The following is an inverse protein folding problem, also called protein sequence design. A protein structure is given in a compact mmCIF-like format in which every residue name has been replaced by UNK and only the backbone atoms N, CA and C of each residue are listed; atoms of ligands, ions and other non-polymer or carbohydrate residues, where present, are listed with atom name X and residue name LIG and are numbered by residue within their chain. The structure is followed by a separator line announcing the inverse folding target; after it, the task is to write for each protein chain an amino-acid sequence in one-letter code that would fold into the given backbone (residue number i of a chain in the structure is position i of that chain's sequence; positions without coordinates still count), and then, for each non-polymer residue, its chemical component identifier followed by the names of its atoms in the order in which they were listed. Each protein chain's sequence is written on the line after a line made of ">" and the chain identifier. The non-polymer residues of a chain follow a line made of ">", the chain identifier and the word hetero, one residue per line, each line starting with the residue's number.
data_IF_589734721911
#
_entry.id   IF_589734721911
#
_cell.length_a   1.000
_cell.length_b   1.000
_cell.length_c   1.000
_cell.angle_alpha   90.00
_cell.angle_beta   90.00
_cell.angle_gamma   90.00
#
_symmetry.space_group_name_H-M   'P 1'
#
loop_
_entity.id
_entity.type
_entity.pdbx_description
1 polymer ?
#
# COMPACT_ATOMS: atom_id res chain seq x y z
N UNK A 1 21.89 -22.20 11.27
CA UNK A 1 21.29 -22.38 10.26
C UNK A 1 19.83 -21.42 10.07
N UNK A 2 20.01 -20.76 8.78
CA UNK A 2 20.44 -20.50 7.65
C UNK A 2 20.38 -19.47 6.73
N UNK A 3 20.45 -18.62 7.09
CA UNK A 3 20.25 -17.12 6.08
C UNK A 3 20.30 -17.49 4.81
N UNK A 4 20.15 -18.42 4.09
CA UNK A 4 19.59 -18.12 2.17
C UNK A 4 18.88 -17.09 2.12
N UNK A 5 19.31 -15.96 1.82
CA UNK A 5 19.25 -14.66 0.78
C UNK A 5 17.78 -15.18 0.68
N UNK A 6 17.03 -14.09 0.85
CA UNK A 6 15.43 -13.72 0.38
C UNK A 6 15.43 -14.30 -1.03
N UNK A 7 16.39 -13.87 -2.13
CA UNK A 7 16.08 -14.40 -3.20
C UNK A 7 16.60 -15.64 -3.35
N UNK A 8 17.01 -16.49 -2.57
CA UNK A 8 16.66 -18.23 -3.00
C UNK A 8 15.27 -18.53 -2.70
N UNK A 9 14.70 -17.66 -2.35
CA UNK A 9 13.41 -18.57 -1.77
C UNK A 9 11.96 -18.11 -3.14
N UNK A 10 12.29 -17.13 -4.02
CA UNK A 10 11.36 -16.79 -4.50
C UNK A 10 11.50 -16.90 -6.10
N UNK A 11 11.43 -17.74 -6.80
CA UNK A 11 11.72 -18.39 -8.12
C UNK A 11 10.99 -17.47 -8.77
N UNK A 12 11.38 -16.45 -9.63
CA UNK A 12 10.47 -15.70 -10.55
C UNK A 12 11.62 -14.29 -10.51
N UNK A 13 11.07 -13.59 -11.93
CA UNK A 13 11.91 -11.96 -12.69
C UNK A 13 11.15 -11.23 -12.76
N UNK A 14 9.70 -11.31 -11.79
CA UNK A 14 8.64 -10.05 -12.39
C UNK A 14 9.02 -8.91 -10.81
N UNK A 15 9.56 -8.02 -11.43
CA UNK A 15 9.22 -6.84 -10.79
C UNK A 15 9.60 -6.81 -9.11
N UNK A 16 10.42 -7.71 -8.63
CA UNK A 16 11.07 -7.77 -7.55
C UNK A 16 12.65 -7.33 -7.51
N UNK A 17 13.03 -6.29 -6.40
CA UNK A 17 13.84 -6.07 -6.32
C UNK A 17 15.22 -6.58 -5.83
N UNK A 18 15.47 -7.83 -6.25
CA UNK A 18 16.18 -8.60 -5.50
C UNK A 18 17.80 -8.43 -5.48
N UNK A 19 18.94 -8.14 -4.37
CA UNK A 19 20.02 -8.50 -5.11
C UNK A 19 20.73 -8.70 -6.17
N UNK A 20 21.78 -8.52 -6.81
CA UNK A 20 22.23 -9.11 -7.45
C UNK A 20 23.54 -10.11 -6.94
N UNK A 21 24.50 -9.58 -5.92
CA UNK A 21 25.28 -10.35 -5.47
C UNK A 21 25.78 -9.53 -4.24
N UNK A 22 26.13 -10.29 -3.03
CA UNK A 22 26.15 -10.00 -1.90
C UNK A 22 28.22 -10.17 -1.53
N UNK A 23 28.57 -9.42 -0.34
CA UNK A 23 29.72 -8.93 0.64
C UNK A 23 29.19 -10.16 1.96
N UNK A 24 29.21 -11.20 1.87
CA UNK A 24 29.17 -11.41 3.23
C UNK A 24 29.58 -11.66 4.76
N UNK A 25 30.79 -11.01 4.77
CA UNK A 25 32.13 -10.84 5.81
C UNK A 25 31.64 -9.51 5.87
N UNK A 26 31.33 -8.37 4.38
CA UNK A 26 31.08 -6.69 5.42
C UNK A 26 29.90 -6.65 5.33
N UNK A 27 28.72 -7.86 5.59
CA UNK A 27 27.11 -7.36 5.31
C UNK A 27 26.34 -6.88 4.21
N UNK A 28 27.30 -6.34 3.19
CA UNK A 28 27.10 -5.74 2.13
C UNK A 28 25.90 -6.10 1.05
N UNK A 29 24.89 -6.04 0.71
CA UNK A 29 24.10 -6.45 -0.64
C UNK A 29 23.98 -5.87 -1.55
N UNK A 30 24.09 -5.89 -3.08
CA UNK A 30 24.46 -5.27 -4.48
C UNK A 30 22.71 -5.61 -4.84
N UNK A 31 22.82 -4.27 -5.80
CA UNK A 31 21.22 -4.35 -5.96
C UNK A 31 21.74 -3.81 -7.43
N UNK A 32 20.59 -4.33 -8.07
CA UNK A 32 20.39 -2.95 -9.51
C UNK A 32 19.90 -1.58 -8.77
N UNK A 33 20.24 -1.16 -9.86
CA UNK A 33 20.00 0.32 -9.67
C UNK A 33 18.63 1.02 -10.38
N UNK A 34 18.05 2.06 -9.81
CA UNK A 34 16.94 2.08 -10.22
C UNK A 34 17.27 3.85 -9.94
N UNK A 35 16.49 4.96 -10.89
CA UNK A 35 16.83 6.19 -10.96
C UNK A 35 15.96 6.72 -9.95
N UNK A 36 14.72 6.63 -9.45
CA UNK A 36 13.88 7.24 -8.91
C UNK A 36 13.28 6.23 -7.99
N UNK A 37 12.63 6.30 -6.71
CA UNK A 37 10.96 5.55 -6.06
C UNK A 37 9.95 6.14 -6.55
N UNK A 38 8.83 5.85 -6.38
CA UNK A 38 7.58 6.14 -6.76
C UNK A 38 7.06 7.62 -6.32
N UNK A 39 7.65 7.65 -4.47
CA UNK A 39 7.61 8.76 -3.98
C UNK A 39 8.36 9.71 -4.27
N UNK A 40 9.68 9.97 -5.01
CA UNK A 40 10.38 10.68 -5.23
C UNK A 40 10.44 11.69 -6.79
N UNK A 41 9.64 10.41 -7.41
CA UNK A 41 9.17 10.73 -8.83
C UNK A 41 8.07 11.46 -9.13
N UNK A 42 7.04 11.71 -8.48
CA UNK A 42 5.57 11.79 -8.11
C UNK A 42 5.78 13.58 -7.34
N UNK A 43 6.62 13.29 -6.12
CA UNK A 43 6.81 14.55 -5.49
C UNK A 43 7.86 15.61 -6.51
N UNK A 44 8.36 15.21 -7.23
CA UNK A 44 9.30 16.00 -8.60
C UNK A 44 8.35 16.37 -9.36
N UNK A 45 7.69 15.35 -9.63
CA UNK A 45 6.97 15.75 -10.85
C UNK A 45 5.55 15.42 -11.29
N UNK A 46 4.70 15.76 -10.34
CA UNK A 46 3.25 15.46 -9.51
C UNK A 46 2.10 15.66 -11.82
N UNK A 47 2.96 15.81 -12.48
CA UNK A 47 2.47 15.42 -14.05
C UNK A 47 2.83 14.46 -14.74
N UNK A 48 3.61 13.64 -13.70
CA UNK A 48 3.96 12.26 -14.75
C UNK A 48 3.02 11.98 -15.56
N UNK A 49 3.18 10.82 -16.69
CA UNK A 49 2.05 10.87 -17.72
C UNK A 49 1.38 9.85 -16.22
N UNK A 50 -0.37 9.62 -17.01
CA UNK A 50 -1.05 8.72 -15.87
C UNK A 50 -0.84 7.56 -16.62
N UNK A 51 -0.90 7.23 -17.75
CA UNK A 51 -0.40 6.12 -18.65
C UNK A 51 1.02 5.70 -18.09
N UNK A 52 1.78 5.94 -18.06
CA UNK A 52 2.73 5.62 -17.11
C UNK A 52 2.66 4.78 -16.10
N UNK A 53 1.64 5.88 -15.00
CA UNK A 53 1.74 5.95 -13.51
C UNK A 53 1.14 3.95 -13.46
N UNK A 54 -0.19 4.03 -14.31
CA UNK A 54 -0.83 2.74 -14.71
C UNK A 54 0.27 1.42 -14.83
N UNK A 55 0.82 1.83 -15.44
CA UNK A 55 2.21 0.88 -15.79
C UNK A 55 2.67 0.38 -14.70
N UNK A 56 3.50 1.49 -13.87
CA UNK A 56 3.88 1.29 -12.80
C UNK A 56 2.62 0.30 -11.61
N UNK A 57 1.58 0.72 -11.33
CA UNK A 57 0.82 0.03 -10.35
C UNK A 57 0.38 -0.88 -11.16
N UNK A 58 0.52 -1.49 -12.56
CA UNK A 58 -0.22 -3.03 -12.65
C UNK A 58 1.23 -3.60 -12.43
N UNK A 59 3.08 -3.24 -12.42
CA UNK A 59 3.67 -4.01 -12.52
C UNK A 59 4.02 -4.28 -11.18
N UNK A 60 3.68 -3.40 -9.93
CA UNK A 60 4.08 -3.54 -8.41
C UNK A 60 2.67 -4.47 -8.30
N UNK A 61 1.82 -4.65 -8.95
CA UNK A 61 0.90 -5.36 -8.44
C UNK A 61 1.43 -6.81 -8.89
N UNK A 62 2.15 -7.20 -9.66
CA UNK A 62 2.55 -8.07 -10.38
C UNK A 62 3.68 -8.87 -9.65
N UNK A 63 4.42 -7.62 -9.01
CA UNK A 63 5.16 -8.10 -7.96
C UNK A 63 4.67 -8.68 -6.65
N UNK A 64 3.59 -8.38 -6.14
CA UNK A 64 2.62 -8.64 -5.17
C UNK A 64 1.94 -9.60 -5.19
N UNK A 65 1.72 -10.62 -6.67
CA UNK A 65 1.21 -11.43 -6.83
C UNK A 65 2.16 -12.73 -6.87
N UNK A 66 3.61 -12.30 -7.38
CA UNK A 66 4.55 -12.97 -7.33
C UNK A 66 4.76 -13.32 -5.92
N UNK A 67 4.86 -12.49 -4.79
CA UNK A 67 4.55 -12.72 -3.26
C UNK A 67 3.92 -13.40 -2.56
N UNK A 68 2.87 -13.08 -3.24
CA UNK A 68 1.59 -13.83 -2.21
C UNK A 68 1.73 -15.36 -2.85
N UNK A 69 1.92 -15.61 -4.12
CA UNK A 69 1.84 -17.32 -4.76
C UNK A 69 3.06 -18.00 -4.29
N UNK A 70 4.02 -17.16 -3.21
CA UNK A 70 5.01 -18.19 -2.81
C UNK A 70 5.07 -17.86 -1.14
N UNK A 71 4.28 -17.42 -0.96
CA UNK A 71 3.46 -17.43 0.92
C UNK A 71 4.29 -16.30 1.48
N UNK A 72 4.28 -15.51 0.80
CA UNK A 72 5.51 -14.23 1.24
C UNK A 72 4.20 -12.82 1.52
N UNK A 73 4.29 -12.43 2.62
CA UNK A 73 3.35 -10.76 2.78
C UNK A 73 4.57 -10.10 2.93
N UNK A 74 4.52 -8.80 1.97
CA UNK A 74 5.97 -7.69 2.38
C UNK A 74 5.52 -6.70 3.46
N UNK A 75 4.41 -6.65 4.40
CA UNK A 75 4.25 -5.67 5.36
C UNK A 75 4.55 -4.51 5.13
N UNK A 76 5.12 -3.69 4.21
CA UNK A 76 5.40 -2.47 3.78
C UNK A 76 5.46 -2.09 2.63
N UNK A 77 4.51 -2.17 1.97
CA UNK A 77 4.24 -1.30 0.40
C UNK A 77 3.80 -0.53 0.60
N UNK A 78 5.21 0.90 0.03
CA UNK A 78 4.46 2.02 0.25
C UNK A 78 5.07 2.80 -1.22
N UNK A 79 5.26 4.13 -1.69
CA UNK A 79 5.53 4.15 -2.62
C UNK A 79 7.18 4.17 -2.39
N UNK A 80 8.04 4.62 -1.30
CA UNK A 80 9.37 4.58 -1.46
C UNK A 80 10.20 3.32 -1.89
N UNK A 81 8.76 1.87 -1.49
CA UNK A 81 9.47 1.11 -1.33
C UNK A 81 9.23 0.00 -2.79
N UNK A 82 8.62 1.05 -3.73
CA UNK A 82 8.52 1.07 -5.53
C UNK A 82 9.90 1.59 -6.06
N UNK A 83 10.89 1.16 -6.62
CA UNK A 83 11.47 1.49 -7.40
C UNK A 83 11.17 2.02 -9.06
N UNK A 84 11.58 3.19 -9.72
CA UNK A 84 11.06 3.00 -10.70
C UNK A 84 12.56 3.60 -11.84
N UNK A 85 12.40 3.41 -13.09
CA UNK A 85 13.56 3.79 -13.85
C UNK A 85 12.78 4.20 -15.15
N UNK A 86 12.94 5.43 -15.96
CA UNK A 86 12.22 6.27 -17.10
C UNK A 86 13.40 6.83 -17.60
N UNK A 87 13.29 7.39 -19.17
CA UNK A 87 13.46 7.95 -20.12
C UNK A 87 12.71 8.50 -20.99
N UNK A 88 13.15 9.92 -21.91
CA UNK A 88 12.28 9.85 -22.83
C UNK A 88 12.66 9.44 -23.94
N UNK A 89 10.99 9.34 -24.82
CA UNK A 89 11.17 8.77 -26.18
C UNK A 89 11.57 10.15 -27.03
N UNK A 90 11.09 9.74 -28.69
CA UNK A 90 11.80 10.72 -29.62
C UNK A 90 11.10 12.35 -29.52
N UNK A 91 9.91 12.30 -28.97
CA UNK A 91 8.94 13.25 -29.07
C UNK A 91 8.94 13.71 -27.86
N UNK A 92 9.92 13.30 -26.55
CA UNK A 92 10.15 14.09 -24.96
C UNK A 92 9.17 13.65 -24.04
N UNK A 93 8.04 12.52 -24.47
CA UNK A 93 7.40 11.77 -23.70
C UNK A 93 8.30 10.89 -22.32
N UNK A 94 8.11 11.17 -21.43
CA UNK A 94 8.35 10.42 -19.93
C UNK A 94 7.98 9.05 -20.38
N UNK A 95 8.49 8.00 -20.44
CA UNK A 95 8.63 6.53 -20.48
C UNK A 95 9.29 5.90 -19.48
N UNK A 96 8.05 4.72 -18.83
CA UNK A 96 8.94 4.33 -17.61
C UNK A 96 9.76 3.02 -18.18
N UNK A 97 10.40 2.61 -18.13
CA UNK A 97 11.43 1.67 -18.39
C UNK A 97 11.71 0.19 -17.44
N UNK A 98 11.33 0.44 -16.34
CA UNK A 98 11.38 -0.16 -15.42
C UNK A 98 11.06 -0.07 -13.86
N UNK A 99 9.82 -1.13 -13.26
CA UNK A 99 9.86 -0.76 -12.26
C UNK A 99 10.46 -2.28 -11.65
N UNK A 100 9.76 -1.64 -9.90
CA UNK A 100 10.52 -3.05 -9.20
C UNK A 100 10.12 -2.42 -7.69
N UNK A 101 9.23 -3.50 -6.94
CA UNK A 101 9.11 -3.86 -5.73
C UNK A 101 10.04 -3.99 -4.91
N UNK A 102 10.78 -3.37 -4.14
CA UNK A 102 12.03 -3.87 -3.05
C UNK A 102 11.52 -3.32 -1.45
N UNK A 103 12.95 -3.91 -0.45
CA UNK A 103 12.22 -3.50 1.21
C UNK A 103 12.10 -4.42 1.45
N UNK A 104 12.09 -6.17 1.20
CA UNK A 104 12.01 -7.02 1.93
C UNK A 104 12.49 -7.18 3.51
N UNK A 105 13.07 -5.95 4.22
CA UNK A 105 13.43 -6.05 5.72
C UNK A 105 12.53 -6.94 6.46
N UNK A 106 11.14 -6.28 6.71
CA UNK A 106 10.01 -6.83 7.54
C UNK A 106 8.93 -7.98 7.03
N UNK A 107 9.39 -8.57 5.29
CA UNK A 107 8.49 -9.54 5.01
C UNK A 107 8.15 -10.71 5.51
N UNK A 108 7.25 -11.68 5.47
CA UNK A 108 7.32 -12.45 6.23
C UNK A 108 6.34 -13.63 5.59
N UNK A 109 6.77 -15.33 5.73
CA UNK A 109 6.15 -16.22 5.20
C UNK A 109 4.57 -16.30 5.86
N UNK A 110 3.23 -16.18 5.10
CA UNK A 110 1.78 -16.75 5.56
C UNK A 110 1.33 -17.36 4.56
N UNK A 111 0.63 -18.63 4.65
CA UNK A 111 0.15 -19.05 3.64
C UNK A 111 -1.50 -18.35 3.53
N UNK A 112 -2.37 -18.56 2.66
CA UNK A 112 -3.18 -18.24 2.51
C UNK A 112 -4.63 -18.19 3.58
N UNK A 113 -5.11 -17.05 4.21
CA UNK A 113 -5.79 -17.27 5.22
C UNK A 113 -5.02 -16.92 6.52
N UNK A 114 -4.29 -17.68 6.66
CA UNK A 114 -2.62 -16.96 7.85
C UNK A 114 -2.71 -15.51 8.13
N UNK A 115 -2.87 -14.83 9.50
CA UNK A 115 -2.63 -13.61 10.12
C UNK A 115 -1.48 -13.95 11.24
N UNK A 116 -0.59 -13.34 11.00
CA UNK A 116 0.44 -13.31 12.31
C UNK A 116 -0.02 -12.21 12.60
N UNK A 117 0.31 -12.02 14.19
CA UNK A 117 0.29 -10.77 14.75
C UNK A 117 1.23 -10.57 15.86
N UNK A 118 2.01 -9.55 15.47
CA UNK A 118 2.88 -8.92 16.21
C UNK A 118 2.84 -7.95 17.40
N UNK A 119 3.67 -8.01 18.51
CA UNK A 119 3.70 -7.44 19.75
C UNK A 119 3.60 -5.95 19.81
N UNK A 120 4.26 -5.46 18.24
CA UNK A 120 3.93 -3.79 17.84
C UNK A 120 3.48 -4.04 16.16
N UNK A 121 3.05 -2.99 16.26
CA UNK A 121 2.93 -2.32 14.83
C UNK A 121 4.20 -2.66 14.10
N UNK A 122 4.13 -3.02 12.23
CA UNK A 122 5.16 -3.10 11.52
C UNK A 122 5.04 -2.77 10.52
N UNK A 123 5.58 -1.93 9.44
CA UNK A 123 5.89 -0.99 7.92
C UNK A 123 5.40 0.71 8.45
N UNK A 124 5.56 1.28 8.01
CA UNK A 124 5.75 2.58 7.31
C UNK A 124 3.32 2.99 8.03
N UNK A 125 3.78 3.86 9.15
CA UNK A 125 2.61 4.14 9.68
C UNK A 125 1.27 4.79 9.10
N UNK A 126 1.83 5.29 7.63
CA UNK A 126 1.02 6.21 6.84
C UNK A 126 0.27 5.16 5.71
N UNK A 127 1.22 3.89 5.38
CA UNK A 127 1.00 2.94 4.37
C UNK A 127 -0.04 2.07 5.05
N UNK A 128 0.00 1.23 6.22
CA UNK A 128 -0.75 0.82 6.82
C UNK A 128 -2.29 0.67 6.88
N UNK A 129 -2.74 -0.93 6.41
CA UNK A 129 -4.57 -1.11 6.71
C UNK A 129 -4.69 -1.09 8.25
N UNK A 130 -5.86 -0.69 8.80
CA UNK A 130 -6.61 -0.44 10.10
C UNK A 130 -6.27 -1.62 10.67
N UNK A 131 -6.47 -2.90 10.11
CA UNK A 131 -6.19 -4.23 11.09
C UNK A 131 -4.07 -4.10 11.52
N UNK A 132 -3.41 -3.42 10.15
CA UNK A 132 -1.95 -3.65 10.76
C UNK A 132 -1.60 -2.66 11.55
N UNK A 133 -2.51 -1.65 11.54
CA UNK A 133 -2.07 -0.21 12.76
C UNK A 133 -2.19 -1.49 14.34
N UNK A 134 -3.32 -2.56 14.35
CA UNK A 134 -2.93 -3.10 15.44
C UNK A 134 -1.57 -4.51 15.99
N UNK A 135 -0.79 -4.18 15.06
CA UNK A 135 0.28 -5.16 14.55
C UNK A 135 -0.30 -6.77 14.29
N UNK A 136 -1.49 -6.43 13.43
CA UNK A 136 -2.03 -8.00 12.27
C UNK A 136 -1.29 -7.85 11.07
N UNK A 137 -0.99 -8.72 10.43
CA UNK A 137 -0.39 -8.54 9.32
C UNK A 137 -0.70 -9.87 8.53
N UNK A 138 -1.41 -9.96 6.95
CA UNK A 138 -1.76 -10.71 6.34
C UNK A 138 -1.61 -10.27 4.74
N UNK A 139 -2.07 -11.04 4.04
CA UNK A 139 -2.00 -10.73 2.41
C UNK A 139 -3.39 -9.83 2.03
N UNK A 140 -4.22 -9.52 3.23
CA UNK A 140 -5.12 -8.75 2.58
C UNK A 140 -4.30 -7.23 3.39
N UNK A 141 -3.69 -7.73 4.06
CA UNK A 141 -3.08 -5.75 4.80
C UNK A 141 -1.95 -5.39 3.43
N UNK A 142 -1.63 -6.46 2.54
CA UNK A 142 -0.99 -5.69 1.24
C UNK A 142 -1.74 -5.02 0.46
N UNK A 143 -2.39 -5.82 0.16
CA UNK A 143 -3.39 -5.27 -0.65
C UNK A 143 -4.43 -3.66 -0.44
N UNK A 144 -3.97 -3.58 1.32
CA UNK A 144 -5.26 -2.47 1.24
C UNK A 144 -3.75 -1.32 1.44
N UNK A 145 -2.64 -1.77 1.83
CA UNK A 145 -1.35 -0.62 1.23
C UNK A 145 -1.02 -0.33 0.01
N UNK A 146 -1.28 -1.28 -0.89
CA UNK A 146 -1.15 -1.28 -2.68
C UNK A 146 -2.32 -0.09 -2.89
N UNK A 147 -3.77 -0.55 -2.37
CA UNK A 147 -4.68 0.77 -2.55
C UNK A 147 -4.10 1.71 -2.26
N UNK A 148 -3.48 2.24 -1.37
CA UNK A 148 -3.07 3.62 -0.94
C UNK A 148 -2.23 4.23 -1.63
N UNK A 149 -1.22 3.02 -2.20
CA UNK A 149 -0.02 3.42 -3.27
C UNK A 149 -1.16 3.79 -4.76
N UNK A 150 -2.43 3.05 -4.73
CA UNK A 150 -3.11 3.36 -6.26
C UNK A 150 -3.43 4.91 -6.46
N UNK A 151 -4.18 5.16 -5.37
CA UNK A 151 -4.94 6.29 -4.42
C UNK A 151 -3.59 7.56 -4.44
N UNK A 152 -2.49 7.66 -3.97
CA UNK A 152 -1.14 8.06 -4.23
C UNK A 152 -1.07 8.44 -5.65
N UNK A 153 -0.75 7.30 -6.54
CA UNK A 153 -0.53 7.31 -8.02
C UNK A 153 -1.31 8.39 -8.77
N UNK A 154 -2.34 7.95 -8.60
CA UNK A 154 -3.68 8.42 -9.56
C UNK A 154 -3.89 10.41 -8.92
N UNK A 155 -2.89 10.69 -8.25
CA UNK A 155 -2.93 12.37 -7.61
C UNK A 155 -3.49 12.41 -7.03
N UNK A 156 -4.49 11.56 -5.82
CA UNK A 156 -4.80 11.89 -4.71
C UNK A 156 -4.35 11.53 -3.34
N UNK A 157 -2.90 12.01 -3.59
CA UNK A 157 -2.36 11.78 -2.10
C UNK A 157 -2.00 12.16 -1.00
N UNK A 158 -2.64 14.00 -1.58
CA UNK A 158 -2.70 14.61 -0.65
C UNK A 158 -4.26 14.17 0.69
N UNK A 159 -4.47 13.38 0.41
CA UNK A 159 -5.55 12.60 1.38
C UNK A 159 -4.90 12.25 2.24
N UNK A 160 -3.88 10.56 1.78
CA UNK A 160 -3.16 10.32 2.29
C UNK A 160 -2.06 10.52 3.31
N UNK A 161 -1.47 11.61 3.28
CA UNK A 161 -0.06 12.16 3.51
C UNK A 161 -0.24 13.28 4.94
N UNK A 162 0.25 12.80 5.74
CA UNK A 162 0.20 13.56 6.94
C UNK A 162 1.24 14.65 7.01
N UNK A 163 0.89 15.61 7.30
CA UNK A 163 2.36 16.55 6.00
C UNK A 163 2.76 17.39 7.61
N UNK A 164 2.17 17.11 8.90
CA UNK A 164 2.42 18.08 10.46
C UNK A 164 2.41 16.98 11.57
N UNK A 165 3.19 15.77 11.88
CA UNK A 165 3.43 14.86 12.70
C UNK A 165 3.81 15.69 13.82
N UNK A 166 4.68 16.81 13.43
CA UNK A 166 5.18 17.71 14.76
C UNK A 166 4.02 18.33 15.31
N UNK A 167 3.04 18.40 15.08
CA UNK A 167 1.75 19.57 15.48
C UNK A 167 1.05 18.26 16.37
N UNK A 168 0.63 17.25 15.85
CA UNK A 168 -0.12 15.91 16.02
C UNK A 168 0.80 15.58 17.48
N UNK A 169 2.37 15.32 17.26
CA UNK A 169 2.92 15.13 19.06
C UNK A 169 3.03 16.19 19.42
N UNK A 170 2.96 17.45 19.43
CA UNK A 170 2.66 18.17 20.79
C UNK A 170 1.38 18.34 21.30
N UNK A 171 0.47 17.47 20.13
CA UNK A 171 -1.12 18.08 21.12
C UNK A 171 -1.29 16.70 21.56
N UNK A 172 -0.42 15.02 21.79
CA UNK A 172 -0.43 14.18 21.85
C UNK A 172 -1.12 13.02 21.56
N UNK A 173 -1.55 13.36 20.03
CA UNK A 173 -2.21 12.56 19.53
C UNK A 173 -1.53 11.70 18.87
N UNK A 174 -0.86 10.16 18.93
CA UNK A 174 -0.87 9.27 18.03
C UNK A 174 -0.47 9.19 16.62
N UNK A 175 0.57 9.07 15.69
CA UNK A 175 -0.07 9.46 14.31
C UNK A 175 -1.18 8.27 13.66
N UNK A 176 -0.81 6.72 14.48
CA UNK A 176 -2.06 5.69 14.20
C UNK A 176 -3.41 6.25 14.07
N UNK A 177 -4.05 7.22 15.35
CA UNK A 177 -5.02 7.23 15.33
C UNK A 177 -5.57 8.33 14.44
N UNK A 178 -4.78 9.46 14.32
CA UNK A 178 -5.18 10.13 13.13
C UNK A 178 -4.99 8.92 11.51
N UNK A 179 -4.13 8.73 11.14
CA UNK A 179 -4.76 7.91 9.94
C UNK A 179 -6.00 6.89 9.83
N UNK A 180 -5.69 6.54 10.97
CA UNK A 180 -7.22 5.56 11.43
C UNK A 180 -8.35 6.23 11.07
N UNK A 181 -8.28 7.47 11.52
CA UNK A 181 -9.45 8.40 11.35
C UNK A 181 -9.56 8.92 9.93
N UNK A 182 -8.18 9.06 9.30
CA UNK A 182 -8.68 9.74 7.80
C UNK A 182 -8.72 8.11 7.22
N UNK A 183 -8.47 7.07 7.08
CA UNK A 183 -8.89 6.05 6.03
C UNK A 183 -10.40 5.97 6.53
N UNK A 184 -11.19 5.82 7.91
CA UNK A 184 -12.21 5.94 8.13
C UNK A 184 -13.09 6.63 7.68
N UNK A 185 -12.78 7.97 7.01
CA UNK A 185 -13.23 9.42 6.31
C UNK A 185 -12.93 9.04 5.28
N UNK A 186 -12.13 8.48 4.49
CA UNK A 186 -12.45 7.93 2.84
C UNK A 186 -13.21 6.70 2.67
N UNK A 187 -12.88 5.92 3.36
CA UNK A 187 -13.40 4.16 2.88
C UNK A 187 -14.37 3.97 3.57
N UNK A 188 -14.79 4.62 4.60
CA UNK A 188 -15.83 4.34 5.73
C UNK A 188 -17.27 4.36 4.84
N UNK A 189 -18.43 3.81 5.49
CA UNK A 189 -18.57 3.54 6.44
C UNK A 189 -17.38 2.31 7.22
N UNK A 190 -17.34 2.07 8.71
CA UNK A 190 -16.41 1.08 9.57
C UNK A 190 -17.32 -0.51 9.50
N UNK A 191 -16.97 -1.28 9.03
CA UNK A 191 -18.17 -3.03 9.53
C UNK A 191 -18.03 -3.32 10.78
N UNK A 192 -18.70 -3.67 10.97
CA UNK A 192 -18.76 -4.23 12.38
C UNK A 192 -17.46 -5.85 12.51
N UNK A 193 -17.24 -6.45 11.17
CA UNK A 193 -16.33 -7.24 11.03
C UNK A 193 -14.64 -6.88 11.09
N UNK A 194 -14.64 -5.69 11.12
CA UNK A 194 -13.16 -4.87 11.68
C UNK A 194 -13.00 -5.38 13.17
N UNK A 195 -13.98 -4.75 13.43
CA UNK A 195 -14.05 -4.72 14.83
C UNK A 195 -13.32 -5.99 15.40
N UNK A 196 -14.48 -7.32 15.03
CA UNK A 196 -14.48 -8.44 15.26
C UNK A 196 -13.28 -9.05 15.36
N UNK A 197 -12.63 -8.81 14.63
CA UNK A 197 -10.86 -8.88 14.00
C UNK A 197 -9.97 -8.52 14.90
N UNK A 198 -10.11 -7.57 15.53
CA UNK A 198 -9.24 -7.26 16.60
C UNK A 198 -9.46 -7.57 18.18
N UNK A 199 -8.23 -8.18 18.51
CA UNK A 199 -8.35 -8.81 20.25
C UNK A 199 -8.58 -7.89 20.71
N UNK A 200 -7.68 -6.79 20.79
CA UNK A 200 -7.00 -6.13 21.93
C UNK A 200 -8.42 -4.55 21.96
N UNK A 201 -9.05 -4.91 23.27
CA UNK A 201 -10.02 -3.96 23.66
C UNK A 201 -9.86 -2.60 23.64
N UNK A 202 -8.20 -2.01 23.88
CA UNK A 202 -8.01 -0.86 23.56
C UNK A 202 -8.05 -0.26 22.55
N UNK A 203 -7.58 -0.96 21.32
CA UNK A 203 -7.72 -0.48 19.68
C UNK A 203 -9.08 -0.62 19.04
N UNK A 204 -9.99 -1.54 19.76
CA UNK A 204 -11.21 -1.95 19.66
C UNK A 204 -12.35 -0.81 20.11
N UNK A 205 -11.58 -0.11 20.72
CA UNK A 205 -12.42 1.26 21.39
C UNK A 205 -12.09 2.52 20.84
N UNK A 206 -10.63 2.59 20.35
CA UNK A 206 -10.09 3.60 20.06
C UNK A 206 -10.65 3.70 18.24
N UNK A 207 -10.31 2.46 17.93
CA UNK A 207 -11.37 2.56 16.33
C UNK A 207 -12.79 2.70 16.08
N UNK A 208 -13.58 2.77 17.36
CA UNK A 208 -15.05 2.88 17.43
C UNK A 208 -15.00 4.49 17.54
N UNK A 209 -13.83 4.95 17.97
CA UNK A 209 -13.60 6.61 18.63
C UNK A 209 -13.59 6.99 17.41
N UNK A 210 -12.45 6.59 16.27
CA UNK A 210 -12.23 7.23 15.22
C UNK A 210 -13.30 7.23 14.01
N UNK A 211 -14.28 6.05 14.14
CA UNK A 211 -15.27 5.88 12.90
C UNK A 211 -16.31 6.50 13.26
N UNK A 212 -16.70 6.82 14.48
CA UNK A 212 -17.87 7.82 15.53
C UNK A 212 -17.09 9.54 14.76
N UNK A 213 -16.43 9.53 14.80
CA UNK A 213 -15.38 11.12 14.46
C UNK A 213 -15.22 11.05 12.94
N UNK A 214 -14.99 10.09 12.09
CA UNK A 214 -15.03 9.89 10.65
C UNK A 214 -16.74 10.06 10.17
N UNK A 215 -17.40 9.47 10.58
CA UNK A 215 -18.98 9.55 10.32
C UNK A 215 -19.54 11.21 10.66
N UNK A 216 -19.43 11.71 11.21
CA UNK A 216 -19.54 13.26 11.57
C UNK A 216 -18.87 13.85 11.10
N UNK A 217 -17.28 13.35 10.52
CA UNK A 217 -17.05 14.20 9.49
C UNK A 217 -17.72 14.05 8.10
N UNK A 218 -17.65 12.92 7.71
CA UNK A 218 -18.45 12.35 6.47
C UNK A 218 -20.18 13.08 6.20
N UNK A 219 -20.69 13.16 7.33
CA UNK A 219 -21.87 13.98 7.19
C UNK A 219 -21.63 15.41 7.03
N UNK A 220 -20.95 15.84 7.12
CA UNK A 220 -20.47 17.30 7.15
C UNK A 220 -20.16 17.75 5.74
N UNK A 221 -19.32 16.57 5.28
CA UNK A 221 -18.26 16.82 4.17
C UNK A 221 -18.38 15.55 3.32
N UNK A 222 -19.78 15.18 2.55
CA UNK A 222 -19.80 13.80 1.61
C UNK A 222 -18.83 13.95 0.63
N UNK A 223 -18.21 14.76 0.28
CA UNK A 223 -17.17 14.45 -1.06
C UNK A 223 -16.04 13.63 -0.30
N UNK A 224 -15.94 14.08 0.59
CA UNK A 224 -14.87 13.23 1.26
C UNK A 224 -14.83 11.39 0.83
N UNK A 225 -15.70 10.93 0.58
CA UNK A 225 -15.97 9.10 0.84
C UNK A 225 -15.33 9.28 -0.57
N UNK A 226 -14.82 7.82 -0.97
CA UNK A 226 -14.43 7.56 -2.18
C UNK A 226 -15.19 6.83 -3.19
N UNK A 227 -16.94 7.17 -2.49
CA UNK A 227 -17.64 7.21 -3.27
C UNK A 227 -18.13 8.45 -4.36
N UNK A 228 -17.55 9.43 -3.89
CA UNK A 228 -17.66 10.49 -4.31
C UNK A 228 -16.81 11.13 -5.24
N UNK A 229 -15.48 11.22 -4.48
CA UNK A 229 -14.11 11.68 -5.19
C UNK A 229 -13.41 10.56 -6.25
N UNK A 230 -14.11 9.08 -5.41
CA UNK A 230 -13.31 8.15 -6.78
C UNK A 230 -14.04 8.08 -7.78
N UNK A 231 -15.51 8.74 -7.81
CA UNK A 231 -16.16 9.11 -9.50
C UNK A 231 -15.46 9.32 -10.79
N UNK A 232 -14.86 10.62 -10.18
CA UNK A 232 -13.81 11.60 -10.67
C UNK A 232 -13.10 10.46 -11.57
N UNK A 233 -12.48 9.96 -10.42
CA UNK A 233 -11.32 9.05 -11.48
C UNK A 233 -11.77 7.81 -12.68
N UNK A 234 -13.39 7.68 -12.73
CA UNK A 234 -13.73 6.72 -13.49
C UNK A 234 -14.42 5.06 -12.91
N UNK A 235 -14.95 4.75 -13.43
CA UNK A 235 -16.10 3.69 -12.77
C UNK A 235 -14.90 2.54 -12.13
N UNK A 236 -14.10 1.83 -13.85
CA UNK A 236 -13.19 1.04 -13.29
C UNK A 236 -12.59 1.66 -12.19
N UNK A 237 -11.39 2.97 -11.77
CA UNK A 237 -11.15 3.29 -11.31
C UNK A 237 -11.48 3.20 -9.43
N UNK A 238 -12.70 3.66 -9.58
CA UNK A 238 -13.43 3.29 -8.16
C UNK A 238 -13.77 1.82 -8.07
N UNK A 239 -14.17 0.91 -8.53
CA UNK A 239 -13.92 -0.45 -8.60
C UNK A 239 -13.06 -0.89 -7.98
N UNK A 240 -11.47 -0.67 -8.61
CA UNK A 240 -10.08 -1.08 -8.27
C UNK A 240 -10.18 -0.71 -6.28
N UNK A 241 -10.28 0.94 -6.44
CA UNK A 241 -10.21 1.55 -5.07
C UNK A 241 -11.33 0.85 -3.94
N UNK A 242 -12.20 0.81 -4.54
CA UNK A 242 -13.76 0.17 -3.50
C UNK A 242 -12.57 -1.51 -3.39
N UNK A 243 -12.35 -2.22 -3.83
CA UNK A 243 -11.84 -3.57 -3.80
C UNK A 243 -10.85 -3.58 -2.90
N UNK A 244 -9.48 -2.51 -3.36
CA UNK A 244 -8.50 -2.83 -2.55
C UNK A 244 -8.63 -1.74 -1.07
N UNK A 245 -9.38 -1.22 -0.91
CA UNK A 245 -9.08 0.04 0.14
C UNK A 245 -10.45 -0.59 0.86
N UNK A 246 -11.42 -1.77 0.69
CA UNK A 246 -12.59 -2.21 1.62
C UNK A 246 -11.50 -2.38 3.30
N UNK A 247 -12.33 -1.94 4.06
CA UNK A 247 -11.94 -2.01 5.52
C UNK A 247 -12.11 -3.14 6.18
N UNK A 248 -12.88 -4.16 5.42
CA UNK A 248 -13.16 -5.23 5.73
C UNK A 248 -12.15 -6.57 5.25
N UNK A 249 -11.06 -6.89 6.13
CA UNK A 249 -10.04 -7.68 5.51
C UNK A 249 -10.37 -8.81 4.46
N UNK A 250 -11.27 -9.14 5.08
CA UNK A 250 -12.13 -10.63 4.56
C UNK A 250 -12.85 -10.47 3.47
N UNK A 251 -13.19 -8.98 2.86
CA UNK A 251 -13.92 -8.88 1.67
C UNK A 251 -12.85 -8.00 0.88
N UNK A 252 -11.89 -7.70 1.19
CA UNK A 252 -10.57 -7.38 0.41
C UNK A 252 -10.54 -8.34 -0.54
N UNK A 253 -10.29 -7.33 -1.58
CA UNK A 253 -9.60 -8.42 -3.28
C UNK A 253 -8.30 -9.27 -2.82
N UNK A 254 -8.27 -9.92 -3.30
CA UNK A 254 -7.15 -10.74 -3.23
C UNK A 254 -6.39 -10.39 -4.53
N UNK A 255 -4.73 -10.41 -4.57
CA UNK A 255 -3.62 -9.96 -5.74
C UNK A 255 -4.53 -10.30 -7.23
N UNK A 256 -4.94 -11.12 -7.55
CA UNK A 256 -5.36 -12.39 -8.18
C UNK A 256 -6.98 -11.57 -8.97
N UNK A 257 -7.53 -10.90 -7.96
CA UNK A 257 -8.53 -10.83 -8.70
C UNK A 257 -8.49 -8.96 -8.87
N UNK A 258 -7.50 -8.04 -8.17
CA UNK A 258 -7.48 -7.19 -8.66
C UNK A 258 -6.25 -7.15 -10.02
N UNK A 259 -5.89 -7.79 -10.56
CA UNK A 259 -5.03 -7.98 -11.51
C UNK A 259 -6.15 -8.65 -12.60
N UNK A 260 -7.12 -9.26 -12.42
CA UNK A 260 -8.40 -8.99 -13.59
C UNK A 260 -9.52 -8.45 -13.36
N UNK A 261 -9.20 -6.89 -12.55
CA UNK A 261 -10.15 -6.12 -13.36
C UNK A 261 -10.12 -5.63 -13.75
N UNK A 262 -10.83 -4.70 -14.83
CA UNK A 262 -11.20 -4.34 -16.14
C UNK A 262 -10.37 -2.80 -16.29
N UNK A 263 -9.93 -2.64 -15.16
CA UNK A 263 -9.35 -1.13 -15.14
C UNK A 263 -7.95 -1.46 -15.89
N UNK A 264 -7.21 -2.67 -15.93
CA UNK A 264 -6.46 -2.95 -16.48
C UNK A 264 -6.27 -3.32 -18.27
N UNK A 265 -7.77 -3.33 -18.75
CA UNK A 265 -7.93 -3.94 -20.17
C UNK A 265 -8.52 -2.36 -20.93
N UNK A 266 -8.69 -1.22 -20.14
CA UNK A 266 -9.18 0.07 -20.44
C UNK A 266 -8.22 0.92 -21.08
N UNK A 267 -8.30 0.58 -22.81
CA UNK A 267 -7.11 1.72 -23.60
C UNK A 267 -7.20 3.41 -23.45
#
# INVERSE_FOLDING_TARGET
>A
MGNMPFRHRIQGHGHLRLHVDCNTEESILIYTYFRDTLLALLKKDPEFPPDERVKIMRAVSEAVQELHSNDWVHADIKPDNILVDWTCDNAGNKVVTGVALGDFDIACKLKQGETRITPHAVGNVMWRSPEAQTGMCSRASDIYALGLVYVYALGAGDLLILSDLDSLAKAGIPAEQEVVTRHFCYFGPVPESLYAQIKDDDWRAAFRSAARLADTQASEQPFSRLDFWGKTLGEAALEMLSGTSNLDPRARLTIDQVLALAYWTED
#
